data_IF_288465384980
#
_entry.id   IF_288465384980
#
_cell.length_a   1.000
_cell.length_b   1.000
_cell.length_c   1.000
_cell.angle_alpha   90.00
_cell.angle_beta   90.00
_cell.angle_gamma   90.00
#
_symmetry.space_group_name_H-M   'P 1'
#
loop_
_entity.id
_entity.type
_entity.pdbx_description
1 polymer ?
#
# COMPACT_ATOMS: atom_id res chain seq x y z
N UNK A 1 10.33 34.69 20.19
CA UNK A 1 9.91 33.53 21.12
C UNK A 1 10.45 33.30 22.63
N UNK A 2 9.59 33.07 23.29
CA UNK A 2 9.63 33.00 25.13
C UNK A 2 10.72 32.35 25.16
N UNK A 3 11.46 32.58 25.83
CA UNK A 3 12.78 31.07 26.26
C UNK A 3 12.37 30.60 26.81
N UNK A 4 12.64 28.71 26.84
CA UNK A 4 11.62 28.12 27.11
C UNK A 4 12.43 27.74 28.81
N UNK A 5 11.24 27.36 29.72
CA UNK A 5 11.29 26.88 31.16
C UNK A 5 12.39 26.08 31.95
N UNK A 6 13.24 25.74 32.08
CA UNK A 6 13.56 24.70 32.54
C UNK A 6 12.78 23.78 33.62
N UNK A 7 12.71 22.49 33.38
CA UNK A 7 11.68 21.58 34.31
C UNK A 7 12.11 20.38 34.36
N UNK A 8 11.73 19.37 35.60
CA UNK A 8 12.13 18.41 35.18
C UNK A 8 11.70 17.68 34.13
N UNK A 9 12.23 16.51 33.47
CA UNK A 9 11.55 15.68 32.55
C UNK A 9 10.21 14.22 32.73
N UNK A 10 9.52 14.68 32.00
CA UNK A 10 8.21 13.69 32.44
C UNK A 10 6.95 15.04 33.23
N UNK A 11 7.50 16.24 33.55
CA UNK A 11 6.37 17.40 34.32
C UNK A 11 6.02 18.40 33.29
N UNK A 12 6.87 18.70 31.99
CA UNK A 12 6.15 19.26 31.28
C UNK A 12 4.53 19.57 30.93
N UNK A 13 4.20 20.54 30.61
CA UNK A 13 3.03 20.77 30.34
C UNK A 13 2.96 20.28 28.58
N UNK A 14 1.96 19.77 28.20
CA UNK A 14 1.48 19.99 26.49
C UNK A 14 0.33 20.21 26.33
N UNK A 15 -0.06 20.60 25.35
CA UNK A 15 -1.11 20.82 24.48
C UNK A 15 -1.57 19.65 23.58
N UNK A 16 -1.01 18.46 23.68
CA UNK A 16 -1.35 17.16 22.86
C UNK A 16 -1.56 16.29 24.18
N UNK A 17 -2.71 16.06 24.15
CA UNK A 17 -3.14 15.30 25.31
C UNK A 17 -4.13 14.33 24.90
N UNK A 18 -4.34 13.39 25.93
CA UNK A 18 -5.16 12.08 25.38
C UNK A 18 -6.10 11.95 24.88
N UNK A 19 -7.26 12.70 25.33
CA UNK A 19 -8.60 13.19 24.28
C UNK A 19 -8.03 13.06 22.99
N UNK A 20 -7.24 13.80 22.48
CA UNK A 20 -6.65 14.39 21.13
C UNK A 20 -6.07 12.73 20.36
N UNK A 21 -5.44 11.63 21.35
CA UNK A 21 -5.11 10.39 20.63
C UNK A 21 -6.11 9.60 20.71
N UNK A 22 -7.59 9.49 21.46
CA UNK A 22 -8.71 9.02 21.51
C UNK A 22 -9.41 9.64 20.44
N UNK A 23 -8.93 10.34 19.67
CA UNK A 23 -10.10 11.15 18.87
C UNK A 23 -10.44 10.07 17.63
N UNK A 24 -12.00 10.40 17.09
CA UNK A 24 -11.70 9.15 15.87
C UNK A 24 -11.12 9.62 15.16
N UNK A 25 -9.73 8.94 13.81
CA UNK A 25 -9.29 9.22 12.80
C UNK A 25 -9.97 8.23 11.91
N UNK A 26 -9.99 8.71 10.67
CA UNK A 26 -10.44 7.83 9.98
C UNK A 26 -9.16 6.78 9.32
N UNK A 27 -9.41 6.13 8.84
CA UNK A 27 -8.52 5.16 7.90
C UNK A 27 -8.25 5.40 6.45
N UNK A 28 -7.53 5.96 5.94
CA UNK A 28 -7.41 6.11 4.03
C UNK A 28 -6.81 5.06 3.83
N UNK A 29 -7.08 4.40 3.12
CA UNK A 29 -6.76 3.36 2.12
C UNK A 29 -6.85 3.30 0.46
N UNK A 30 -5.87 2.49 -0.29
CA UNK A 30 -5.85 2.32 -1.59
C UNK A 30 -6.23 3.86 -2.43
N UNK A 31 -5.35 3.97 -3.47
CA UNK A 31 -5.82 5.24 -4.18
C UNK A 31 -6.45 4.90 -5.78
N UNK A 32 -6.92 4.78 -6.41
CA UNK A 32 -7.02 4.62 -7.55
C UNK A 32 -7.50 6.38 -8.46
N UNK A 33 -7.39 5.96 -9.68
CA UNK A 33 -7.26 7.07 -10.52
C UNK A 33 -8.34 6.94 -12.26
N UNK A 34 -8.97 7.34 -12.27
CA UNK A 34 -10.19 7.22 -13.53
C UNK A 34 -9.47 8.80 -14.26
N UNK A 35 -10.13 8.82 -15.62
CA UNK A 35 -9.67 10.14 -16.13
C UNK A 35 -10.44 11.66 -15.82
N UNK A 36 -11.47 11.28 -14.85
CA UNK A 36 -12.39 11.97 -14.31
C UNK A 36 -12.08 12.19 -12.74
N UNK A 37 -11.66 11.41 -12.10
CA UNK A 37 -11.66 11.70 -10.68
C UNK A 37 -10.48 10.94 -10.40
N UNK A 38 -9.96 11.05 -8.69
CA UNK A 38 -9.11 10.16 -8.04
C UNK A 38 -10.65 9.59 -6.54
N UNK A 39 -10.15 8.68 -6.39
CA UNK A 39 -11.01 7.47 -5.78
C UNK A 39 -9.88 6.93 -4.11
N UNK A 40 -10.83 7.06 -3.27
CA UNK A 40 -9.64 6.43 -1.85
C UNK A 40 -10.95 5.50 -1.07
N UNK A 41 -10.60 4.76 -0.52
CA UNK A 41 -10.81 3.82 0.55
C UNK A 41 -10.72 5.32 1.89
N UNK A 42 -12.15 4.98 2.96
CA UNK A 42 -11.82 6.00 3.52
C UNK A 42 -12.72 4.78 5.11
N UNK A 43 -12.09 4.13 6.11
CA UNK A 43 -12.48 3.30 7.33
C UNK A 43 -12.61 4.50 8.14
N UNK A 44 -14.44 4.17 8.33
CA UNK A 44 -14.67 5.37 9.14
C UNK A 44 -15.69 4.56 10.79
N UNK A 45 -14.62 5.08 11.90
CA UNK A 45 -15.12 4.79 13.00
C UNK A 45 -16.62 4.65 13.48
N UNK A 46 -17.08 6.18 12.97
CA UNK A 46 -18.45 6.43 13.43
C UNK A 46 -19.62 5.88 12.85
N UNK A 47 -19.08 4.82 11.52
CA UNK A 47 -20.21 4.10 10.94
C UNK A 47 -19.80 2.59 11.56
N UNK A 48 -19.43 2.43 12.98
CA UNK A 48 -19.17 1.04 13.04
C UNK A 48 -18.14 0.68 12.45
N UNK A 49 -16.86 1.23 11.83
CA UNK A 49 -16.15 0.55 11.67
C UNK A 49 -15.82 0.41 9.40
N UNK A 50 -17.17 0.77 8.57
CA UNK A 50 -17.41 0.63 7.52
C UNK A 50 -16.92 1.62 6.57
N UNK A 51 -15.90 0.65 5.61
CA UNK A 51 -15.08 1.23 4.81
C UNK A 51 -15.81 1.50 3.53
N UNK A 52 -15.38 2.86 3.28
CA UNK A 52 -16.29 3.75 2.36
C UNK A 52 -15.29 4.02 0.91
N UNK A 53 -15.95 3.40 0.15
CA UNK A 53 -15.26 3.86 -1.75
C UNK A 53 -15.30 5.72 -2.09
N UNK A 54 -14.87 6.70 -1.73
CA UNK A 54 -14.86 8.11 -2.00
C UNK A 54 -13.96 8.47 -3.13
N UNK A 55 -14.86 9.62 -3.99
CA UNK A 55 -14.24 9.73 -5.14
C UNK A 55 -14.46 11.82 -5.04
N UNK A 56 -13.14 12.32 -5.97
CA UNK A 56 -13.04 13.80 -5.66
C UNK A 56 -12.91 13.99 -7.29
N UNK A 57 -13.84 14.97 -8.31
CA UNK A 57 -13.76 15.35 -9.02
C UNK A 57 -12.91 16.33 -9.24
N UNK A 58 -12.56 16.33 -10.85
CA UNK A 58 -11.82 17.81 -11.25
C UNK A 58 -11.97 19.02 -10.66
N UNK A 59 -13.37 19.42 -10.53
CA UNK A 59 -14.45 20.51 -9.68
C UNK A 59 -13.62 20.54 -8.48
N UNK A 60 -13.04 19.81 -7.66
CA UNK A 60 -12.70 19.96 -6.48
C UNK A 60 -14.05 18.97 -5.45
N UNK A 61 -15.27 18.24 -5.97
CA UNK A 61 -16.33 17.78 -5.32
C UNK A 61 -16.14 16.12 -4.85
N UNK A 62 -16.31 16.33 -3.62
CA UNK A 62 -15.91 15.08 -2.84
C UNK A 62 -17.10 14.20 -2.66
N UNK A 63 -17.21 13.07 -3.12
CA UNK A 63 -18.44 12.49 -2.65
C UNK A 63 -18.60 10.98 -2.48
N UNK A 64 -19.54 10.00 -1.50
CA UNK A 64 -19.19 9.06 -1.18
C UNK A 64 -19.52 8.19 -3.01
N UNK A 65 -18.99 7.21 -2.96
CA UNK A 65 -19.81 6.04 -4.41
C UNK A 65 -20.51 5.43 -3.82
N UNK A 66 -19.40 3.91 -2.63
CA UNK A 66 -21.00 3.32 -2.08
C UNK A 66 -21.76 4.29 -0.78
N UNK A 67 -22.96 3.66 -1.07
CA UNK A 67 -24.35 4.35 -0.50
C UNK A 67 -23.65 3.53 0.80
N UNK A 68 -24.90 3.89 1.65
CA UNK A 68 -25.17 3.34 3.19
C UNK A 68 -25.39 1.99 3.12
N UNK A 69 -25.25 0.99 4.28
CA UNK A 69 -24.99 -0.36 3.25
C UNK A 69 -24.27 -0.78 3.28
N UNK A 70 -23.76 -0.76 2.10
CA UNK A 70 -22.51 -1.02 1.38
C UNK A 70 -20.86 -0.70 2.56
N UNK A 71 -19.73 -2.20 2.40
CA UNK A 71 -19.10 -1.80 3.39
C UNK A 71 -17.77 -2.92 2.37
N UNK A 72 -17.10 -1.66 1.67
CA UNK A 72 -16.23 -1.77 0.92
C UNK A 72 -14.76 -2.70 1.60
N UNK A 73 -14.74 -4.06 1.28
CA UNK A 73 -13.64 -5.04 2.15
C UNK A 73 -13.91 -6.48 1.65
N UNK A 74 -12.82 -7.28 1.30
CA UNK A 74 -13.23 -8.93 1.22
C UNK A 74 -12.28 -9.36 2.69
N UNK A 75 -12.22 -10.70 2.84
CA UNK A 75 -12.18 -11.69 3.45
C UNK A 75 -11.31 -12.28 2.97
N UNK A 76 -10.69 -12.35 1.96
CA UNK A 76 -9.63 -12.99 1.05
C UNK A 76 -8.34 -13.24 1.89
N UNK A 77 -7.89 -14.05 2.16
CA UNK A 77 -6.28 -14.52 2.93
C UNK A 77 -6.73 -14.13 4.00
N UNK A 78 -8.05 -13.61 4.97
CA UNK A 78 -8.20 -13.17 6.14
C UNK A 78 -8.10 -11.65 6.01
N UNK A 79 -6.76 -11.62 5.87
CA UNK A 79 -6.28 -9.61 5.65
C UNK A 79 -7.24 -8.80 4.93
N UNK A 80 -7.58 -9.65 3.54
CA UNK A 80 -7.76 -8.30 2.58
C UNK A 80 -7.32 -7.45 1.76
N UNK A 81 -7.88 -6.75 1.71
CA UNK A 81 -6.99 -5.50 0.69
C UNK A 81 -8.13 -5.63 -1.08
N UNK A 82 -7.43 -5.22 -1.31
CA UNK A 82 -7.75 -5.31 -3.05
C UNK A 82 -9.26 -5.47 -3.30
N UNK A 83 -10.44 -4.57 -2.59
CA UNK A 83 -11.76 -5.27 -2.47
C UNK A 83 -12.37 -4.07 -3.62
N UNK A 84 -11.47 -3.19 -4.17
CA UNK A 84 -12.20 -2.68 -4.93
C UNK A 84 -11.30 -2.06 -6.35
N UNK A 85 -11.29 -2.27 -7.23
CA UNK A 85 -11.07 -1.61 -8.74
C UNK A 85 -11.46 -0.76 -9.95
N UNK A 86 -11.01 0.06 -10.53
CA UNK A 86 -11.78 1.16 -11.65
C UNK A 86 -11.72 0.44 -13.12
N UNK A 87 -12.15 0.43 -13.78
CA UNK A 87 -12.52 -0.08 -14.95
C UNK A 87 -13.08 1.66 -15.92
N UNK A 88 -12.12 2.47 -16.42
CA UNK A 88 -12.78 3.94 -16.69
C UNK A 88 -13.65 4.48 -15.14
N UNK A 89 -15.00 5.15 -15.60
CA UNK A 89 -15.41 5.93 -14.02
C UNK A 89 -16.60 4.45 -13.50
N UNK A 90 -16.03 3.17 -14.60
CA UNK A 90 -16.95 2.04 -13.44
C UNK A 90 -16.28 1.40 -12.58
N UNK A 91 -17.01 1.37 -10.81
CA UNK A 91 -16.49 0.85 -9.87
C UNK A 91 -16.87 -0.97 -9.81
N UNK A 92 -15.85 -1.45 -9.52
CA UNK A 92 -16.13 -3.05 -9.04
C UNK A 92 -15.51 -3.47 -7.84
N UNK A 93 -16.05 -3.56 -6.39
CA UNK A 93 -15.63 -3.59 -5.18
C UNK A 93 -16.36 -5.01 -4.37
N UNK A 94 -16.01 -5.83 -3.63
CA UNK A 94 -16.62 -6.56 -2.85
C UNK A 94 -17.13 -6.10 -1.94
N UNK A 95 -18.13 -6.73 -1.53
CA UNK A 95 -19.08 -5.65 -0.61
C UNK A 95 -18.60 -6.96 0.90
N UNK A 96 -18.57 -6.05 2.21
CA UNK A 96 -18.11 -6.79 3.19
C UNK A 96 -19.16 -8.27 3.75
N UNK A 97 -20.97 -7.71 3.70
CA UNK A 97 -21.35 -8.55 4.22
C UNK A 97 -21.76 -10.13 3.78
N UNK A 98 -21.34 -9.88 2.33
CA UNK A 98 -21.85 -10.86 1.63
C UNK A 98 -20.66 -11.64 1.15
N UNK A 99 -19.40 -10.72 0.53
CA UNK A 99 -18.18 -11.43 0.35
C UNK A 99 -18.71 -11.21 -1.23
N UNK A 100 -19.91 -10.51 -1.92
CA UNK A 100 -19.77 -10.68 -3.50
C UNK A 100 -19.44 -9.63 -3.92
N UNK A 101 -18.84 -9.91 -5.06
CA UNK A 101 -18.07 -8.90 -6.28
C UNK A 101 -19.43 -7.94 -6.82
N UNK A 102 -19.45 -6.78 -6.35
CA UNK A 102 -20.52 -5.44 -7.19
C UNK A 102 -19.90 -4.95 -8.26
N UNK A 103 -20.23 -4.57 -9.21
CA UNK A 103 -20.82 -3.55 -10.48
C UNK A 103 -21.33 -2.45 -9.59
N UNK A 104 -20.57 -0.73 -10.15
CA UNK A 104 -21.64 0.12 -9.58
C UNK A 104 -21.00 1.32 -10.88
N UNK A 105 -21.79 1.16 -12.00
CA UNK A 105 -21.70 2.68 -13.32
C UNK A 105 -22.28 3.72 -12.46
N UNK A 106 -21.56 4.79 -13.39
CA UNK A 106 -21.61 6.15 -12.51
C UNK A 106 -23.03 6.70 -12.61
N UNK A 107 -24.10 7.36 -11.34
CA UNK A 107 -24.38 7.26 -11.50
C UNK A 107 -25.77 6.16 -10.94
N UNK A 108 -25.81 4.74 -10.52
CA UNK A 108 -26.37 3.65 -10.57
C UNK A 108 -26.03 3.37 -9.39
N UNK A 109 -27.19 2.67 -9.27
CA UNK A 109 -26.93 1.99 -7.46
C UNK A 109 -26.04 0.62 -7.79
N UNK A 110 -25.19 0.05 -6.94
CA UNK A 110 -24.04 -1.03 -6.84
C UNK A 110 -25.46 -2.29 -7.45
N UNK A 111 -25.04 -3.09 -8.48
CA UNK A 111 -25.66 -4.35 -8.24
C UNK A 111 -24.31 -5.48 -8.51
N UNK A 112 -24.96 -7.05 -7.68
CA UNK A 112 -23.91 -8.05 -8.01
C UNK A 112 -24.11 -8.66 -9.27
N UNK A 113 -22.68 -9.19 -9.42
CA UNK A 113 -22.40 -9.73 -10.87
C UNK A 113 -21.32 -10.98 -10.59
N UNK A 114 -21.72 -11.21 -9.39
CA UNK A 114 -21.11 -12.84 -8.83
C UNK A 114 -22.84 -13.60 -7.91
N UNK A 115 -22.86 -15.30 -8.03
CA UNK A 115 -23.80 -15.82 -7.53
C UNK A 115 -23.44 -15.45 -6.19
N UNK A 116 -24.77 -15.58 -5.24
CA UNK A 116 -25.10 -15.90 -3.80
C UNK A 116 -24.01 -16.96 -3.11
N UNK A 117 -23.35 -17.31 -2.75
CA UNK A 117 -22.39 -17.69 -1.75
C UNK A 117 -23.22 -18.87 -1.00
N UNK A 118 -23.42 -20.33 -1.28
CA UNK A 118 -23.89 -21.69 -1.09
C UNK A 118 -23.65 -21.41 0.06
N UNK A 119 -22.83 -20.93 0.99
CA UNK A 119 -22.59 -20.86 2.97
C UNK A 119 -22.42 -19.21 2.96
N UNK A 120 -22.83 -18.92 4.01
CA UNK A 120 -22.55 -17.29 4.35
C UNK A 120 -20.67 -17.24 4.42
N UNK A 121 -20.38 -16.26 3.03
CA UNK A 121 -19.24 -15.91 3.00
C UNK A 121 -18.29 -16.77 2.48
N UNK A 122 -18.80 -18.19 2.11
CA UNK A 122 -17.84 -19.27 1.68
C UNK A 122 -16.95 -18.73 0.28
N UNK A 123 -17.60 -17.83 -0.36
CA UNK A 123 -17.21 -17.76 -1.92
C UNK A 123 -16.18 -15.95 -1.28
N UNK A 124 -15.17 -15.37 -1.68
CA UNK A 124 -14.72 -14.40 -1.25
C UNK A 124 -14.18 -14.00 -3.10
N UNK A 125 -13.91 -12.76 -3.21
CA UNK A 125 -13.44 -11.80 -4.04
C UNK A 125 -12.12 -10.97 -3.74
N UNK A 126 -11.32 -11.02 -4.50
CA UNK A 126 -9.98 -9.73 -4.47
C UNK A 126 -9.01 -9.38 -6.01
N UNK A 127 -8.54 -8.17 -6.18
CA UNK A 127 -7.55 -8.13 -6.57
C UNK A 127 -7.88 -8.42 -7.91
N UNK A 128 -8.54 -7.64 -8.34
CA UNK A 128 -9.30 -7.52 -9.56
C UNK A 128 -9.10 -6.90 -10.77
N UNK A 129 -8.92 -7.38 -12.17
CA UNK A 129 -8.87 -6.38 -13.11
C UNK A 129 -9.86 -6.85 -14.27
N UNK A 130 -10.23 -5.64 -15.10
CA UNK A 130 -10.85 -5.72 -16.23
C UNK A 130 -9.88 -5.73 -17.79
N UNK A 131 -10.45 -6.64 -18.44
CA UNK A 131 -10.08 -6.65 -19.65
C UNK A 131 -9.84 -5.54 -20.84
N UNK A 132 -9.04 -5.22 -21.75
CA UNK A 132 -9.27 -3.63 -22.33
C UNK A 132 -10.55 -3.69 -23.28
N UNK A 133 -10.67 -4.77 -23.39
CA UNK A 133 -11.90 -4.95 -24.48
C UNK A 133 -13.41 -4.98 -23.51
N UNK A 134 -13.23 -4.64 -21.94
CA UNK A 134 -14.51 -4.50 -21.66
C UNK A 134 -15.58 -5.70 -20.91
N UNK A 135 -15.18 -6.90 -21.44
CA UNK A 135 -15.90 -8.11 -21.58
C UNK A 135 -15.53 -8.91 -19.86
N UNK A 136 -14.37 -8.95 -19.90
CA UNK A 136 -14.51 -9.61 -18.79
C UNK A 136 -13.52 -9.42 -16.86
N UNK A 137 -13.71 -9.57 -15.94
CA UNK A 137 -12.70 -9.76 -15.07
C UNK A 137 -12.35 -10.40 -15.09
N UNK A 138 -10.77 -10.39 -14.39
CA UNK A 138 -10.01 -11.49 -14.03
C UNK A 138 -9.86 -11.24 -12.43
N UNK A 139 -9.73 -12.34 -11.47
CA UNK A 139 -9.75 -11.80 -9.75
C UNK A 139 -9.30 -12.86 -8.97
N UNK A 140 -9.20 -12.93 -8.17
CA UNK A 140 -8.42 -14.03 -7.00
C UNK A 140 -10.30 -13.94 -6.49
N UNK A 141 -10.64 -15.29 -6.28
CA UNK A 141 -11.45 -15.87 -5.66
C UNK A 141 -11.08 -17.19 -4.70
N UNK A 142 -11.79 -16.83 -3.36
CA UNK A 142 -11.01 -17.86 -2.26
C UNK A 142 -12.47 -17.99 -1.97
N UNK A 143 -12.51 -19.85 -1.85
CA UNK A 143 -13.87 -20.58 -1.50
C UNK A 143 -12.97 -21.71 -0.17
N UNK A 144 -14.17 -21.10 0.64
CA UNK A 144 -14.21 -22.05 1.85
C UNK A 144 -14.83 -23.25 1.36
N UNK A 145 -14.48 -24.40 1.70
CA UNK A 145 -15.27 -25.49 1.01
C UNK A 145 -16.16 -26.11 2.31
N UNK A 146 -16.92 -27.14 2.28
CA UNK A 146 -17.83 -27.54 3.02
C UNK A 146 -16.63 -28.54 3.90
N UNK A 147 -16.06 -29.28 3.82
CA UNK A 147 -14.92 -30.14 4.51
C UNK A 147 -13.98 -29.31 4.93
N UNK A 148 -14.22 -28.34 5.13
CA UNK A 148 -13.19 -27.33 5.57
C UNK A 148 -11.46 -27.20 5.05
N UNK A 149 -11.62 -27.37 3.44
CA UNK A 149 -10.25 -26.73 2.80
C UNK A 149 -10.76 -25.30 2.34
N UNK A 150 -9.49 -24.51 1.91
CA UNK A 150 -9.30 -23.47 1.55
C UNK A 150 -8.92 -23.52 -0.02
N UNK A 151 -9.57 -23.07 -0.67
CA UNK A 151 -9.25 -23.23 -1.99
C UNK A 151 -9.21 -21.60 -2.32
N UNK A 152 -7.93 -21.46 -3.00
CA UNK A 152 -7.33 -19.74 -3.90
C UNK A 152 -7.51 -20.62 -5.26
N UNK A 153 -7.89 -19.41 -6.40
CA UNK A 153 -7.94 -19.57 -7.66
C UNK A 153 -8.12 -18.57 -8.01
N UNK A 154 -7.74 -18.15 -10.01
CA UNK A 154 -7.96 -17.17 -10.42
C UNK A 154 -9.15 -17.42 -10.77
N UNK A 155 -9.99 -16.62 -11.34
CA UNK A 155 -11.66 -16.85 -11.91
C UNK A 155 -11.74 -15.64 -13.19
N UNK A 156 -12.16 -15.74 -13.95
CA UNK A 156 -12.66 -15.01 -15.35
C UNK A 156 -14.44 -14.98 -14.78
N UNK A 157 -14.82 -14.07 -15.08
CA UNK A 157 -16.37 -13.64 -15.04
C UNK A 157 -16.34 -12.47 -15.96
N UNK A 158 -18.06 -12.40 -16.87
CA UNK A 158 -18.47 -11.05 -17.52
C UNK A 158 -18.47 -10.04 -16.53
N UNK A 159 -18.24 -9.01 -17.16
CA UNK A 159 -17.82 -7.77 -16.61
C UNK A 159 -19.54 -7.36 -16.39
N UNK A 160 -20.42 -7.46 -17.20
CA UNK A 160 -21.81 -7.51 -16.94
C UNK A 160 -22.37 -8.50 -15.50
N UNK A 161 -22.02 -9.22 -15.42
CA UNK A 161 -22.25 -10.44 -14.41
C UNK A 161 -23.42 -10.88 -15.14
N UNK A 162 -23.32 -11.31 -16.69
CA UNK A 162 -24.45 -12.62 -17.07
C UNK A 162 -24.01 -14.09 -17.29
N UNK A 163 -22.88 -14.36 -16.43
CA UNK A 163 -22.74 -15.78 -16.22
C UNK A 163 -21.74 -15.83 -15.22
N UNK A 164 -21.81 -17.25 -14.65
CA UNK A 164 -20.96 -17.52 -13.57
C UNK A 164 -18.91 -17.48 -13.45
N UNK A 165 -18.59 -17.37 -12.66
CA UNK A 165 -17.22 -17.05 -12.55
C UNK A 165 -16.64 -18.39 -13.04
N UNK A 166 -15.90 -18.61 -14.19
CA UNK A 166 -15.25 -19.84 -14.33
C UNK A 166 -13.56 -20.00 -14.04
N UNK A 167 -13.49 -21.11 -13.61
CA UNK A 167 -11.96 -21.23 -13.06
C UNK A 167 -10.82 -21.03 -14.01
N UNK A 168 -9.70 -20.23 -14.78
CA UNK A 168 -8.99 -20.50 -15.08
C UNK A 168 -7.50 -20.47 -14.93
N UNK A 169 -7.02 -20.48 -13.39
CA UNK A 169 -5.46 -21.18 -13.02
C UNK A 169 -6.76 -21.17 -11.45
N UNK A 170 -5.69 -22.69 -11.09
CA UNK A 170 -5.97 -23.20 -9.51
C UNK A 170 -4.38 -24.34 -9.68
N UNK A 171 -4.28 -25.17 -8.59
CA UNK A 171 -3.81 -25.63 -7.46
C UNK A 171 -2.33 -25.35 -6.90
N UNK A 172 -1.95 -23.94 -6.64
CA UNK A 172 -1.21 -23.47 -5.34
C UNK A 172 -2.54 -22.97 -4.57
N UNK A 173 -1.50 -22.42 -3.07
CA UNK A 173 -2.10 -22.21 -2.08
C UNK A 173 -2.47 -20.83 -2.27
N UNK A 174 -2.05 -19.62 -2.75
CA UNK A 174 -2.18 -18.55 -2.86
C UNK A 174 -1.94 -18.17 -4.33
N UNK A 175 -2.69 -17.07 -4.80
CA UNK A 175 -2.67 -16.07 -5.99
C UNK A 175 -2.90 -14.65 -5.84
N UNK A 176 -2.19 -14.17 -6.28
CA UNK A 176 -2.68 -12.33 -6.18
C UNK A 176 -1.43 -11.78 -7.61
N UNK A 177 -2.25 -10.45 -7.46
CA UNK A 177 -1.72 -9.45 -8.68
C UNK A 177 -2.08 -10.27 -10.17
N UNK A 178 -3.71 -10.49 -10.32
CA UNK A 178 -3.71 -10.63 -11.92
C UNK A 178 -3.97 -9.28 -12.45
N UNK A 179 -2.69 -9.72 -13.59
CA UNK A 179 -3.32 -7.90 -15.00
C UNK A 179 -2.85 -8.01 -16.21
N UNK A 180 -4.02 -8.21 -16.95
CA UNK A 180 -3.92 -8.48 -17.79
C UNK A 180 -3.14 -7.46 -18.65
N UNK A 181 -2.46 -7.61 -19.78
CA UNK A 181 -1.54 -7.07 -20.96
C UNK A 181 -2.42 -5.67 -21.61
N UNK A 182 -1.60 -4.38 -22.03
CA UNK A 182 -3.03 -3.37 -22.90
C UNK A 182 -3.50 -4.10 -23.90
N UNK A 183 -2.69 -5.44 -24.29
CA UNK A 183 -3.34 -5.45 -25.71
C UNK A 183 -4.54 -6.96 -25.32
N UNK A 184 -4.57 -7.28 -24.04
CA UNK A 184 -5.74 -8.11 -23.80
C UNK A 184 -5.59 -9.60 -23.56
N UNK A 185 -4.13 -9.84 -24.40
CA UNK A 185 -3.76 -11.11 -25.03
C UNK A 185 -2.82 -12.14 -24.05
N UNK A 186 -2.50 -11.59 -22.82
CA UNK A 186 -1.67 -12.00 -21.52
C UNK A 186 -1.90 -11.50 -20.55
N UNK A 187 -2.33 -12.52 -19.78
CA UNK A 187 -2.21 -12.74 -18.33
C UNK A 187 -0.73 -13.01 -17.48
N UNK A 188 -0.62 -11.62 -16.71
CA UNK A 188 0.44 -12.16 -15.52
C UNK A 188 -0.31 -12.25 -13.97
N UNK A 189 0.36 -13.17 -13.31
CA UNK A 189 0.02 -13.08 -12.02
C UNK A 189 0.98 -13.85 -11.17
N UNK A 190 0.79 -13.90 -9.40
CA UNK A 190 1.70 -14.52 -8.93
C UNK A 190 1.17 -15.60 -7.91
N UNK A 191 2.08 -16.62 -7.24
CA UNK A 191 1.29 -17.40 -6.26
C UNK A 191 2.45 -17.93 -5.59
N UNK A 192 2.33 -18.61 -4.75
CA UNK A 192 2.83 -19.04 -3.52
C UNK A 192 2.65 -20.08 -3.12
N UNK A 193 2.93 -20.67 -2.02
CA UNK A 193 2.58 -22.33 -1.51
C UNK A 193 3.26 -22.41 -0.03
N UNK A 194 2.53 -22.34 1.01
CA UNK A 194 2.83 -23.16 2.54
C UNK A 194 4.29 -24.24 2.39
N UNK A 195 5.32 -23.37 3.15
CA UNK A 195 5.26 -22.66 4.71
C UNK A 195 5.41 -21.31 3.94
N UNK A 196 5.57 -20.91 2.67
CA UNK A 196 6.19 -19.69 2.41
C UNK A 196 5.16 -18.59 2.70
N UNK A 197 5.75 -17.14 3.05
CA UNK A 197 4.88 -16.34 3.14
C UNK A 197 5.09 -15.60 1.78
N UNK A 198 4.55 -14.49 1.20
CA UNK A 198 4.55 -13.91 -0.34
C UNK A 198 6.18 -12.64 -0.28
N UNK A 199 6.86 -12.76 1.28
CA UNK A 199 7.92 -12.18 1.32
C UNK A 199 8.99 -12.83 1.06
N UNK A 200 8.91 -14.32 1.44
CA UNK A 200 9.83 -15.32 1.65
C UNK A 200 10.66 -15.53 0.13
N UNK A 201 8.90 -15.67 -0.63
CA UNK A 201 9.25 -16.47 -2.12
C UNK A 201 7.67 -16.69 -2.91
N UNK A 202 8.19 -16.20 -3.94
CA UNK A 202 6.85 -15.94 -4.70
C UNK A 202 7.25 -16.72 -6.55
N UNK A 203 6.46 -17.22 -6.81
CA UNK A 203 6.85 -17.51 -8.23
C UNK A 203 5.57 -16.50 -9.14
N UNK A 204 6.17 -16.31 -10.28
CA UNK A 204 5.85 -15.10 -11.41
C UNK A 204 4.92 -15.82 -12.82
N UNK A 205 3.82 -16.14 -12.86
CA UNK A 205 3.32 -16.88 -14.21
C UNK A 205 2.90 -15.98 -14.96
N UNK A 206 3.35 -15.96 -16.49
CA UNK A 206 2.29 -15.18 -17.38
C UNK A 206 1.69 -16.55 -18.84
N UNK A 207 0.78 -16.24 -18.85
CA UNK A 207 -0.02 -17.23 -19.71
C UNK A 207 -0.44 -16.24 -20.97
N UNK A 208 -0.94 -16.90 -21.86
CA UNK A 208 -2.09 -16.35 -22.94
C UNK A 208 -3.24 -16.30 -22.62
N UNK A 209 -4.29 -15.40 -22.77
CA UNK A 209 -5.61 -15.22 -22.58
C UNK A 209 -6.26 -15.00 -23.86
N UNK A 210 -6.84 -16.34 -23.97
CA UNK A 210 -7.51 -16.79 -24.77
C UNK A 210 -9.01 -16.05 -25.03
N UNK A 211 -9.48 -15.90 -26.57
CA UNK A 211 -10.68 -15.44 -26.34
C UNK A 211 -12.10 -16.10 -25.57
N UNK A 212 -12.25 -17.40 -25.19
CA UNK A 212 -13.03 -18.42 -24.60
C UNK A 212 -12.55 -17.90 -22.95
N UNK A 213 -11.67 -17.38 -22.77
CA UNK A 213 -11.32 -16.61 -21.30
C UNK A 213 -10.44 -18.11 -20.69
N UNK A 214 -9.91 -18.84 -21.80
CA UNK A 214 -9.05 -20.14 -20.88
C UNK A 214 -7.61 -19.42 -20.72
N UNK A 215 -6.38 -19.80 -20.48
CA UNK A 215 -5.18 -19.40 -20.16
C UNK A 215 -4.90 -20.54 -21.09
N UNK A 216 -3.49 -20.76 -21.78
CA UNK A 216 -2.97 -21.37 -22.86
C UNK A 216 -1.13 -21.01 -22.71
N UNK A 217 -0.14 -21.88 -23.11
CA UNK A 217 1.52 -21.26 -22.80
C UNK A 217 1.46 -20.67 -21.48
N UNK A 218 1.26 -21.24 -20.55
CA UNK A 218 1.70 -20.82 -19.43
C UNK A 218 3.21 -21.07 -18.92
N UNK A 219 3.97 -19.77 -18.53
CA UNK A 219 5.37 -19.88 -18.52
C UNK A 219 5.23 -19.19 -17.26
N UNK A 220 6.36 -20.36 -16.23
CA UNK A 220 7.08 -19.50 -14.85
C UNK A 220 8.10 -18.38 -15.44
N UNK A 221 8.40 -16.92 -15.31
CA UNK A 221 9.15 -15.83 -15.34
C UNK A 221 9.82 -15.73 -14.60
N UNK A 222 9.85 -15.53 -13.54
CA UNK A 222 10.73 -15.64 -12.31
C UNK A 222 10.23 -15.58 -10.85
N UNK A 223 11.12 -15.81 -10.24
CA UNK A 223 10.25 -16.08 -8.77
C UNK A 223 10.62 -17.32 -8.06
N UNK A 224 10.56 -17.68 -6.80
CA UNK A 224 11.04 -19.09 -6.40
C UNK A 224 10.97 -18.92 -5.17
N UNK A 225 11.43 -19.92 -3.93
CA UNK A 225 11.36 -20.46 -2.87
C UNK A 225 12.45 -19.53 -2.09
N UNK A 226 13.74 -18.72 -2.97
CA UNK A 226 14.32 -17.77 -2.58
C UNK A 226 14.30 -16.59 -3.29
N UNK A 227 13.58 -16.03 -3.81
CA UNK A 227 13.16 -15.08 -4.51
C UNK A 227 11.80 -14.71 -4.44
N UNK A 228 11.28 -13.40 -3.69
CA UNK A 228 10.12 -12.30 -3.57
C UNK A 228 9.72 -11.55 -4.99
N UNK A 229 8.66 -11.61 -5.72
CA UNK A 229 8.20 -10.89 -6.44
C UNK A 229 6.93 -10.37 -6.09
N UNK A 230 6.86 -9.10 -6.72
CA UNK A 230 5.58 -8.07 -5.94
C UNK A 230 5.52 -6.68 -7.11
N UNK A 231 3.95 -6.96 -7.35
CA UNK A 231 3.79 -5.79 -7.81
C UNK A 231 3.99 -5.84 -9.24
N UNK A 232 3.78 -7.17 -9.98
CA UNK A 232 4.03 -7.07 -11.66
C UNK A 232 2.99 -6.52 -12.22
N UNK A 233 3.60 -5.75 -13.24
CA UNK A 233 2.88 -4.56 -13.61
C UNK A 233 2.93 -4.75 -15.26
N UNK A 234 2.00 -3.92 -16.09
CA UNK A 234 2.23 -4.24 -17.56
C UNK A 234 2.37 -2.46 -17.68
N UNK A 235 3.32 -1.89 -18.57
CA UNK A 235 3.61 -0.87 -19.01
C UNK A 235 2.78 -0.81 -19.91
N UNK A 236 2.52 0.76 -20.66
CA UNK A 236 1.52 1.15 -21.65
C UNK A 236 2.11 0.31 -23.18
N UNK A 237 3.31 0.15 -23.05
CA UNK A 237 3.79 -0.28 -24.37
C UNK A 237 4.03 -1.86 -24.39
N UNK A 238 3.20 -2.32 -23.06
CA UNK A 238 2.98 -4.09 -23.03
C UNK A 238 4.14 -4.49 -22.12
N UNK A 239 4.96 -3.74 -21.74
CA UNK A 239 6.62 -4.35 -21.25
C UNK A 239 6.20 -4.23 -20.12
N UNK A 240 6.73 -5.66 -19.50
CA UNK A 240 6.41 -6.40 -18.29
C UNK A 240 7.44 -6.35 -17.61
N UNK A 241 6.82 -5.38 -15.93
CA UNK A 241 7.30 -4.36 -14.61
C UNK A 241 6.95 -5.55 -13.81
N UNK A 242 8.46 -5.63 -12.62
CA UNK A 242 7.79 -6.21 -11.64
C UNK A 242 9.35 -5.98 -10.24
N UNK A 243 8.31 -6.21 -9.26
CA UNK A 243 9.51 -5.74 -8.30
C UNK A 243 10.12 -7.35 -7.82
N UNK A 244 11.29 -7.44 -7.46
CA UNK A 244 12.05 -8.76 -6.84
C UNK A 244 13.38 -8.28 -6.10
N UNK A 245 13.50 -9.43 -4.97
CA UNK A 245 14.47 -8.82 -4.20
C UNK A 245 15.57 -9.68 -4.50
N UNK A 246 15.75 -10.63 -5.64
CA UNK A 246 16.73 -11.67 -6.38
C UNK A 246 18.32 -11.03 -5.90
N UNK A 247 18.80 -9.81 -5.22
CA UNK A 247 20.18 -9.00 -5.28
C UNK A 247 19.90 -8.84 -3.89
N UNK A 248 19.30 -9.19 -2.99
CA UNK A 248 19.08 -8.80 -1.80
C UNK A 248 18.36 -7.25 -1.01
N UNK A 249 17.67 -7.09 -2.24
CA UNK A 249 16.71 -6.06 -1.95
C UNK A 249 15.63 -5.84 -2.73
N UNK A 250 14.30 -5.71 -2.45
CA UNK A 250 13.48 -5.53 -3.73
C UNK A 250 13.43 -4.15 -4.89
N UNK A 251 14.02 -4.62 -5.76
CA UNK A 251 14.50 -3.51 -6.78
C UNK A 251 13.69 -3.60 -7.84
N UNK A 252 13.70 -2.59 -8.82
CA UNK A 252 12.49 -2.36 -9.87
C UNK A 252 13.09 -3.22 -11.41
N UNK A 253 12.30 -4.20 -11.88
CA UNK A 253 13.04 -4.70 -13.49
C UNK A 253 11.87 -4.58 -14.02
N UNK A 254 12.57 -4.49 -15.92
CA UNK A 254 11.77 -5.11 -16.83
C UNK A 254 11.92 -6.56 -17.47
N UNK A 255 10.88 -7.04 -17.52
CA UNK A 255 10.99 -8.12 -18.39
C UNK A 255 11.17 -7.77 -20.04
N UNK A 256 12.74 -8.14 -20.51
CA UNK A 256 12.82 -7.40 -21.84
C UNK A 256 13.33 -9.47 -22.60
N UNK A 257 13.35 -9.84 -23.69
CA UNK A 257 13.92 -11.16 -24.42
C UNK A 257 14.16 -12.35 -23.48
N UNK A 258 13.31 -12.38 -22.17
CA UNK A 258 13.14 -13.31 -21.58
C UNK A 258 14.04 -13.06 -20.46
N UNK A 259 14.75 -11.75 -20.26
CA UNK A 259 15.23 -11.43 -19.14
C UNK A 259 15.33 -10.37 -17.99
N UNK A 260 15.60 -10.42 -16.98
CA UNK A 260 14.99 -9.01 -15.74
C UNK A 260 16.04 -8.22 -15.82
N UNK A 261 15.74 -7.18 -16.39
CA UNK A 261 16.54 -5.92 -16.76
C UNK A 261 16.22 -5.14 -15.81
N UNK A 262 17.62 -4.65 -14.86
CA UNK A 262 17.48 -3.84 -13.81
C UNK A 262 17.03 -2.51 -14.09
N UNK A 263 15.88 -1.57 -13.07
CA UNK A 263 15.91 -0.32 -13.83
C UNK A 263 16.88 0.83 -13.40
N UNK A 264 17.11 0.60 -11.99
CA UNK A 264 17.44 1.61 -11.03
C UNK A 264 17.83 0.67 -9.54
N UNK A 265 19.05 -0.21 -10.25
CA UNK A 265 19.76 -0.52 -8.86
C UNK A 265 20.25 0.19 -7.62
N UNK A 266 19.51 -0.45 -6.62
CA UNK A 266 20.30 0.45 -5.23
C UNK A 266 19.55 -0.47 -3.86
N UNK A 267 20.35 -0.09 -3.04
CA UNK A 267 20.42 -0.59 -1.49
C UNK A 267 19.18 -0.05 -0.82
N UNK A 268 17.35 -0.28 -1.43
CA UNK A 268 16.56 0.56 -1.26
C UNK A 268 15.90 -0.60 -1.79
N UNK A 269 14.40 -0.32 -0.54
CA UNK A 269 13.17 -1.48 -0.98
C UNK A 269 12.05 -0.59 -1.54
N UNK A 270 11.53 -1.07 -2.91
CA UNK A 270 11.05 -0.70 -3.71
C UNK A 270 9.90 -1.28 -3.43
N UNK A 271 9.52 -3.03 -2.95
CA UNK A 271 8.27 -3.49 -2.59
C UNK A 271 8.30 -3.33 -0.80
N UNK A 272 7.28 -3.89 -0.72
CA UNK A 272 6.46 -3.95 0.75
C UNK A 272 6.14 -4.95 1.13
N UNK A 273 6.01 -6.12 2.36
CA UNK A 273 5.78 -7.04 2.69
C UNK A 273 4.13 -7.11 2.00
N UNK A 274 3.87 -8.04 1.35
CA UNK A 274 2.37 -8.18 0.61
C UNK A 274 1.31 -8.81 1.96
N UNK A 275 1.41 -8.25 2.98
CA UNK A 275 0.14 -8.53 3.93
C UNK A 275 -1.09 -8.73 3.29
N UNK A 276 -1.60 -7.84 2.88
CA UNK A 276 -2.91 -7.49 1.51
C UNK A 276 -2.69 -7.41 0.08
N UNK A 277 -3.65 -7.38 -0.04
CA UNK A 277 -4.14 -6.96 -1.47
C UNK A 277 -3.77 -5.71 -2.09
N UNK A 278 -3.74 -5.24 -3.50
CA UNK A 278 -3.98 -4.03 -3.82
C UNK A 278 -2.90 -2.92 -3.41
N UNK A 279 -1.89 -3.76 -2.42
CA UNK A 279 -0.77 -2.39 -2.75
C UNK A 279 0.16 -1.96 -4.07
N UNK A 280 0.43 -0.56 -4.06
CA UNK A 280 1.19 -0.04 -4.85
C UNK A 280 2.23 0.54 -4.68
N UNK A 281 3.10 0.68 -5.23
CA UNK A 281 4.63 1.28 -4.82
C UNK A 281 5.35 1.78 -5.96
N UNK A 282 4.70 1.42 -7.40
CA UNK A 282 5.07 2.68 -8.65
C UNK A 282 4.30 1.89 -9.20
N UNK A 283 3.86 3.42 -10.16
CA UNK A 283 2.92 3.52 -11.69
C UNK A 283 3.67 4.12 -12.80
N UNK A 284 3.21 3.93 -14.04
CA UNK A 284 4.01 4.19 -15.14
C UNK A 284 3.68 5.92 -15.44
N UNK A 285 3.87 7.08 -16.25
CA UNK A 285 3.67 7.94 -16.98
C UNK A 285 3.56 7.78 -17.99
N UNK A 286 2.67 8.60 -18.62
CA UNK A 286 2.21 8.72 -20.10
C UNK A 286 3.46 8.76 -21.02
N UNK A 287 4.39 9.37 -20.77
CA UNK A 287 5.66 9.41 -21.28
C UNK A 287 6.68 8.13 -21.79
N UNK A 288 6.39 6.71 -20.79
CA UNK A 288 6.72 6.35 -20.34
C UNK A 288 7.98 6.21 -19.01
N UNK A 289 8.05 7.39 -18.31
CA UNK A 289 8.32 7.19 -16.72
C UNK A 289 7.91 6.54 -15.70
N UNK A 290 8.20 5.95 -14.79
CA UNK A 290 8.11 5.27 -13.47
C UNK A 290 7.95 6.41 -12.71
N UNK A 291 6.88 6.75 -11.96
CA UNK A 291 6.84 7.56 -10.71
C UNK A 291 6.97 6.18 -9.50
N UNK A 292 8.09 6.06 -8.27
CA UNK A 292 8.14 5.15 -7.88
C UNK A 292 8.21 5.50 -6.17
N UNK A 293 7.78 4.61 -4.90
CA UNK A 293 8.08 5.17 -3.72
C UNK A 293 9.31 3.91 -3.49
N UNK A 294 10.39 4.50 -2.44
CA UNK A 294 11.27 3.46 -2.16
C UNK A 294 11.56 3.25 -0.64
N UNK A 295 12.24 2.81 0.08
CA UNK A 295 12.43 2.91 1.33
C UNK A 295 13.74 2.79 1.82
N UNK A 296 14.38 3.63 2.19
CA UNK A 296 16.03 3.49 3.06
C UNK A 296 16.02 4.36 3.98
N UNK A 297 17.06 3.67 4.87
CA UNK A 297 17.20 3.51 6.27
C UNK A 297 15.97 4.34 6.93
N UNK A 298 14.60 3.49 6.65
CA UNK A 298 13.54 3.76 8.00
C UNK A 298 12.62 5.01 7.23
N UNK A 299 13.00 5.13 6.17
CA UNK A 299 12.37 6.69 5.31
C UNK A 299 11.71 6.06 4.03
N UNK A 300 10.50 6.73 3.52
CA UNK A 300 9.90 6.69 2.08
C UNK A 300 10.11 7.51 1.50
N UNK A 301 10.45 7.21 0.56
CA UNK A 301 11.01 8.21 -0.77
C UNK A 301 10.06 8.37 -1.50
N UNK A 302 9.82 9.35 -2.23
CA UNK A 302 9.07 9.20 -3.74
C UNK A 302 10.24 10.29 -4.75
N UNK A 303 10.41 9.26 -5.88
CA UNK A 303 11.21 9.27 -7.41
C UNK A 303 10.37 8.86 -8.65
N UNK A 304 11.22 9.25 -9.63
CA UNK A 304 11.11 8.87 -11.27
C UNK A 304 12.75 8.36 -11.56
N UNK A 305 11.96 7.26 -11.95
CA UNK A 305 12.83 6.40 -12.88
C UNK A 305 12.48 7.05 -14.34
N UNK A 306 13.58 7.60 -15.43
CA UNK A 306 13.57 7.33 -16.68
C UNK A 306 14.30 6.21 -17.23
N UNK A 307 13.45 5.68 -18.07
CA UNK A 307 14.05 4.41 -18.82
C UNK A 307 15.19 4.61 -19.85
N UNK A 308 15.91 3.38 -19.14
CA UNK A 308 17.72 3.42 -19.65
C UNK A 308 18.65 4.50 -18.79
N UNK A 309 18.06 5.09 -17.63
CA UNK A 309 18.77 6.36 -16.69
C UNK A 309 19.67 5.52 -15.68
N UNK A 310 19.19 4.25 -15.47
CA UNK A 310 19.71 3.19 -14.34
C UNK A 310 19.42 3.91 -13.01
N UNK A 311 18.74 5.08 -13.06
CA UNK A 311 18.68 5.41 -11.40
C UNK A 311 17.71 6.01 -11.12
N UNK A 312 17.09 6.29 -10.10
CA UNK A 312 16.08 6.95 -9.18
C UNK A 312 16.20 8.67 -9.27
N UNK A 313 15.38 9.89 -10.10
CA UNK A 313 15.50 10.93 -9.84
C UNK A 313 14.48 11.27 -8.75
N UNK A 314 14.76 11.46 -7.52
CA UNK A 314 14.23 11.74 -6.49
C UNK A 314 13.53 12.67 -6.22
N UNK A 315 12.48 13.27 -5.92
CA UNK A 315 11.18 14.26 -5.38
C UNK A 315 11.29 14.38 -3.89
N UNK A 316 11.57 15.71 -4.16
CA UNK A 316 11.73 16.65 -2.36
C UNK A 316 10.70 17.15 -2.06
N UNK A 317 9.68 16.57 -1.50
CA UNK A 317 8.61 17.09 -0.36
C UNK A 317 8.53 16.75 1.07
N UNK A 318 7.75 17.18 1.63
CA UNK A 318 7.21 17.74 3.01
C UNK A 318 6.71 16.27 3.32
N UNK A 319 6.55 15.05 2.60
CA UNK A 319 6.18 13.64 3.27
C UNK A 319 7.38 13.40 3.40
N UNK A 320 7.41 11.97 4.25
CA UNK A 320 8.61 11.45 4.36
C UNK A 320 7.61 9.73 4.94
N UNK A 321 6.76 9.46 4.42
CA UNK A 321 6.03 8.05 4.97
C UNK A 321 4.82 8.09 3.76
N UNK A 322 5.04 7.20 3.20
CA UNK A 322 4.03 6.93 2.01
C UNK A 322 3.66 5.36 1.94
N UNK A 323 1.86 5.21 1.16
CA UNK A 323 1.58 4.19 1.60
C UNK A 323 0.90 3.14 0.11
N UNK A 324 0.33 4.28 -1.06
CA UNK A 324 0.30 4.02 -2.40
C UNK A 324 0.38 5.08 -3.11
N UNK A 325 0.54 4.69 -4.49
CA UNK A 325 0.88 5.82 -5.33
C UNK A 325 0.28 5.79 -6.70
N UNK A 326 -0.77 6.48 -7.48
CA UNK A 326 -0.99 6.45 -8.59
C UNK A 326 -0.49 7.69 -9.35
N UNK A 327 -0.42 7.09 -10.26
CA UNK A 327 -0.16 8.33 -11.63
C UNK A 327 -1.42 9.28 -12.17
N UNK A 328 -1.81 10.31 -12.80
CA UNK A 328 -2.63 11.35 -12.89
C UNK A 328 -2.73 10.56 -14.42
N UNK A 329 -3.54 10.65 -14.78
CA UNK A 329 -3.98 10.61 -16.34
C UNK A 329 -3.04 11.32 -17.63
N UNK A 330 -2.70 12.68 -16.87
CA UNK A 330 -2.18 13.50 -17.92
C UNK A 330 -1.00 14.50 -16.86
N UNK A 331 0.22 15.08 -17.72
CA UNK A 331 1.11 15.90 -17.12
C UNK A 331 1.88 14.71 -15.89
N UNK A 332 2.45 15.30 -14.90
CA UNK A 332 3.76 15.27 -14.42
C UNK A 332 3.06 14.95 -12.87
N UNK A 333 2.24 14.46 -12.43
CA UNK A 333 1.35 14.41 -11.03
C UNK A 333 1.23 13.23 -10.55
N UNK A 334 1.22 12.58 -9.58
CA UNK A 334 1.04 11.59 -8.72
C UNK A 334 0.19 11.89 -7.35
N UNK A 335 -0.50 10.89 -7.29
CA UNK A 335 -1.42 10.77 -5.79
C UNK A 335 -1.14 9.54 -5.06
N UNK A 336 -1.37 10.02 -4.05
CA UNK A 336 -0.19 8.67 -3.08
C UNK A 336 -1.47 9.04 -1.86
N UNK A 337 -0.89 8.30 -1.02
CA UNK A 337 -1.19 8.43 0.40
C UNK A 337 0.11 8.71 1.45
N UNK A 338 -0.01 9.68 1.73
CA UNK A 338 1.83 10.51 2.23
C UNK A 338 1.57 10.73 3.70
N UNK A 339 2.13 11.00 4.75
CA UNK A 339 2.29 11.46 5.99
C UNK A 339 3.52 12.06 6.16
N UNK A 340 3.88 12.68 7.53
CA UNK A 340 5.36 12.91 7.73
C UNK A 340 5.37 12.85 9.53
N UNK A 341 6.66 13.31 10.35
CA UNK A 341 5.99 13.39 11.98
C UNK A 341 5.14 14.75 12.14
N UNK A 342 4.94 15.74 11.62
CA UNK A 342 3.87 16.55 11.58
C UNK A 342 3.01 16.90 10.64
N UNK A 343 2.63 15.74 9.79
CA UNK A 343 1.13 15.74 8.95
C UNK A 343 0.64 14.42 9.08
N UNK A 344 -0.59 14.28 8.98
CA UNK A 344 -1.17 13.18 9.57
C UNK A 344 -1.58 12.33 8.11
N UNK A 345 -1.70 11.27 8.21
CA UNK A 345 -1.68 10.76 6.64
C UNK A 345 -3.19 10.82 6.04
N UNK A 346 -2.43 11.33 4.68
CA UNK A 346 -3.26 12.28 3.79
C UNK A 346 -3.61 11.29 1.88
N UNK A 347 -4.46 11.62 1.91
CA UNK A 347 -4.87 11.59 0.35
C UNK A 347 -3.98 13.08 -0.66
N UNK A 348 -3.14 13.16 -0.90
CA UNK A 348 -2.51 13.96 -1.56
C UNK A 348 -2.18 14.12 -2.65
N UNK A 349 -2.59 14.72 -3.82
CA UNK A 349 -1.55 15.00 -5.21
C UNK A 349 0.30 15.85 -5.02
N UNK A 350 1.09 15.08 -5.86
CA UNK A 350 2.46 15.63 -5.59
C UNK A 350 2.94 15.84 -6.87
N UNK A 351 2.91 17.03 -7.65
CA UNK A 351 3.64 17.62 -8.80
C UNK A 351 5.09 17.14 -8.48
N UNK A 352 5.60 15.97 -9.60
CA UNK A 352 7.16 15.46 -9.62
C UNK A 352 7.84 16.56 -9.68
N UNK A 353 7.62 17.13 -10.86
CA UNK A 353 9.02 18.72 -11.04
C UNK A 353 9.38 19.18 -9.99
N UNK A 354 8.04 19.46 -9.27
CA UNK A 354 8.45 21.00 -8.08
C UNK A 354 8.56 20.58 -7.00
N UNK A 355 8.09 18.81 -6.23
CA UNK A 355 7.46 18.17 -5.04
C UNK A 355 6.17 18.59 -4.47
N UNK A 356 5.77 19.81 -4.89
CA UNK A 356 4.69 20.76 -4.28
C UNK A 356 3.37 19.66 -4.27
N UNK A 357 2.81 19.64 -2.83
CA UNK A 357 2.08 18.61 -2.61
C UNK A 357 0.36 19.47 -2.06
N UNK A 358 -0.62 18.81 -2.84
CA UNK A 358 -1.88 19.87 -2.70
C UNK A 358 -2.56 18.52 -1.91
N UNK A 359 -3.07 18.64 -0.46
CA UNK A 359 -3.89 17.19 0.47
C UNK A 359 -5.12 17.95 -0.40
N UNK A 360 -6.11 16.53 -0.04
CA UNK A 360 -7.25 16.61 -0.65
C UNK A 360 -7.92 16.34 0.25
N UNK A 361 -7.45 15.29 1.40
CA UNK A 361 -8.38 14.48 2.83
C UNK A 361 -7.27 13.98 3.68
N UNK A 362 -7.37 14.61 4.65
CA UNK A 362 -6.97 14.28 5.77
C UNK A 362 -6.91 12.99 6.93
N UNK A 363 -6.65 12.35 7.31
CA UNK A 363 -6.89 10.84 8.31
C UNK A 363 -7.58 12.07 9.59
N UNK A 364 -7.00 12.60 9.68
CA UNK A 364 -7.27 13.41 11.32
C UNK A 364 -7.12 15.18 11.13
N UNK A 365 -8.25 15.87 11.41
CA UNK A 365 -8.28 17.01 11.81
C UNK A 365 -7.90 17.88 12.52
N UNK A 366 -6.76 17.84 13.03
CA UNK A 366 -5.98 18.84 13.56
C UNK A 366 -5.14 19.59 13.35
N UNK A 367 -4.72 20.87 14.07
CA UNK A 367 -3.87 21.78 14.16
C UNK A 367 -2.73 21.85 15.22
N UNK A 368 -1.52 21.00 14.82
CA UNK A 368 -0.77 20.47 15.96
C UNK A 368 0.72 21.97 15.94
N UNK A 369 0.69 22.65 16.58
CA UNK A 369 2.00 23.76 16.64
C UNK A 369 3.02 22.75 16.67
N UNK A 370 4.04 23.20 15.43
CA UNK A 370 5.38 22.43 15.48
C UNK A 370 6.26 22.50 16.22
N UNK A 371 5.81 23.16 17.46
CA UNK A 371 7.20 23.48 18.62
C UNK A 371 6.46 21.94 19.56
N UNK A 372 5.98 21.78 19.34
CA UNK A 372 5.78 20.36 20.43
C UNK A 372 5.72 18.90 19.60
N UNK A 373 6.14 19.26 18.39
CA UNK A 373 6.09 17.78 17.39
C UNK A 373 8.04 17.43 17.51
N UNK A 374 8.15 16.17 18.07
CA UNK A 374 9.75 15.26 17.66
C UNK A 374 9.61 14.98 16.48
N UNK A 375 10.81 15.12 15.62
CA UNK A 375 10.90 14.62 14.47
C UNK A 375 11.72 13.70 14.51
N UNK A 376 11.86 12.62 14.08
CA UNK A 376 12.55 11.08 14.19
C UNK A 376 13.66 11.41 13.33
N UNK A 377 14.96 11.19 14.39
CA UNK A 377 16.02 10.18 13.65
C UNK A 377 16.24 9.16 13.48
N UNK A 378 16.70 8.63 12.02
CA UNK A 378 16.61 7.26 11.91
C UNK A 378 18.49 6.94 12.25
N UNK A 379 18.42 5.98 13.10
CA UNK A 379 19.76 5.59 13.84
C UNK A 379 19.81 4.31 14.00
N UNK A 380 20.86 4.00 14.15
CA UNK A 380 21.90 2.57 14.07
C UNK A 380 22.56 2.17 15.15
N UNK A 381 22.57 1.04 15.77
CA UNK A 381 23.40 0.47 17.07
C UNK A 381 23.40 -0.91 17.06
N UNK A 382 24.75 -1.00 17.50
CA UNK A 382 25.45 -2.47 17.66
C UNK A 382 24.31 -3.30 18.51
N UNK A 383 24.54 -4.76 18.02
CA UNK A 383 22.99 -5.37 19.20
C UNK A 383 24.35 -6.75 19.38
N UNK A 384 23.79 -7.89 19.91
CA UNK A 384 24.52 -9.16 19.99
C UNK A 384 24.61 -9.69 18.58
N UNK A 385 26.27 -10.80 18.72
CA UNK A 385 26.69 -11.56 17.71
C UNK A 385 27.63 -10.27 16.51
N UNK A 386 27.44 -8.95 16.68
CA UNK A 386 28.35 -8.08 15.99
C UNK A 386 27.56 -7.93 15.15
N UNK A 387 25.57 -7.78 14.83
CA UNK A 387 25.16 -7.38 14.26
C UNK A 387 24.31 -5.76 14.41
N UNK A 388 23.60 -5.52 13.80
CA UNK A 388 22.87 -4.18 14.09
C UNK A 388 21.62 -4.07 13.77
N UNK A 389 20.95 -2.98 14.69
CA UNK A 389 20.17 -3.04 14.69
C UNK A 389 19.22 -1.68 14.34
N UNK A 390 18.06 -1.25 13.62
CA UNK A 390 17.53 -0.04 13.49
C UNK A 390 16.90 0.70 14.08
N UNK A 391 16.80 1.64 13.90
CA UNK A 391 15.44 2.39 14.82
C UNK A 391 15.22 4.13 14.32
N UNK A 392 13.59 4.48 15.14
CA UNK A 392 13.32 6.01 14.57
C UNK A 392 13.35 6.54 15.65
N UNK A 393 14.29 7.21 16.59
CA UNK A 393 14.71 8.00 17.77
C UNK A 393 13.77 9.47 17.62
N UNK A 394 13.22 9.45 18.68
CA UNK A 394 12.50 10.79 18.74
C UNK A 394 13.02 11.94 20.25
N UNK A 395 13.34 12.47 20.08
CA UNK A 395 13.66 13.81 20.81
C UNK A 395 12.78 14.18 21.68
N UNK A 396 12.52 14.80 23.19
CA UNK A 396 11.55 15.64 23.61
C UNK A 396 11.71 16.57 22.84
N UNK A 397 10.38 17.53 22.67
CA UNK A 397 10.08 18.29 21.80
C UNK A 397 9.13 19.16 21.95
N UNK A 398 9.23 20.57 23.18
CA UNK A 398 8.33 21.13 23.54
C UNK A 398 8.67 22.64 23.33
N UNK A 399 8.24 23.77 23.09
CA UNK A 399 8.62 24.85 22.81
C UNK A 399 8.95 25.75 24.33
N UNK A 400 8.17 25.64 25.62
CA UNK A 400 7.85 26.14 26.57
C UNK A 400 8.76 25.58 27.80
N UNK A 401 8.92 24.19 27.46
CA UNK A 401 10.10 23.49 28.39
C UNK A 401 11.19 23.17 27.95
N UNK A 402 12.34 23.18 28.83
CA UNK A 402 13.61 22.30 28.55
C UNK A 402 13.91 21.41 29.31
N UNK A 403 14.31 20.12 29.62
CA UNK A 403 15.23 19.91 30.70
C UNK A 403 16.87 20.12 31.70
N UNK A 404 16.88 20.12 32.57
CA UNK A 404 17.90 20.34 33.73
C UNK A 404 19.17 20.33 32.50
N UNK A 405 20.06 20.68 32.80
CA UNK A 405 21.39 20.86 32.57
C UNK A 405 22.48 19.54 32.82
N UNK A 406 22.68 18.57 32.15
CA UNK A 406 23.55 17.64 32.47
C UNK A 406 22.62 16.83 32.47
N UNK A 407 21.32 16.36 32.85
CA UNK A 407 20.16 15.02 32.88
C UNK A 407 19.72 14.96 31.66
N UNK A 408 19.64 13.49 31.88
CA UNK A 408 18.99 12.70 30.60
C UNK A 408 17.51 12.40 30.61
N UNK A 409 16.58 12.55 29.38
CA UNK A 409 15.33 12.43 29.59
C UNK A 409 14.89 10.72 29.75
N UNK A 410 14.11 10.23 30.56
CA UNK A 410 13.32 9.26 30.63
C UNK A 410 13.55 8.44 29.32
N UNK A 411 13.68 6.98 28.83
CA UNK A 411 13.78 6.27 27.39
C UNK A 411 12.49 6.04 27.22
N UNK A 412 11.18 5.87 26.36
CA UNK A 412 10.62 4.75 25.96
C UNK A 412 10.80 4.13 24.73
N UNK A 413 10.91 2.37 25.06
CA UNK A 413 11.23 1.49 23.72
C UNK A 413 10.26 1.16 23.24
N UNK A 414 9.47 1.37 22.13
CA UNK A 414 8.35 0.82 21.34
C UNK A 414 9.31 -0.21 20.43
N UNK A 415 8.06 -0.85 19.57
CA UNK A 415 8.47 -2.07 18.63
C UNK A 415 7.38 -2.03 17.90
N UNK A 416 7.40 -2.26 16.81
CA UNK A 416 6.11 -2.78 15.48
C UNK A 416 5.65 -4.48 16.26
N UNK A 417 4.51 -4.94 15.19
CA UNK A 417 4.13 -6.25 15.68
C UNK A 417 4.86 -6.50 14.06
N UNK A 418 4.79 -7.91 14.36
CA UNK A 418 4.84 -8.73 12.75
C UNK A 418 5.65 -10.31 13.74
N UNK A 419 6.71 -10.68 12.57
CA UNK A 419 7.81 -9.96 12.65
C UNK A 419 7.99 -8.90 11.15
N UNK A 420 7.31 -9.18 10.24
CA UNK A 420 7.52 -8.78 8.85
C UNK A 420 7.03 -7.28 8.72
N UNK A 421 7.83 -6.44 8.97
CA UNK A 421 7.29 -5.22 9.04
C UNK A 421 7.97 -4.07 9.38
N UNK A 422 7.46 -2.79 9.39
CA UNK A 422 8.68 -1.47 9.80
C UNK A 422 7.72 -0.83 10.17
N UNK A 423 8.22 0.06 11.43
CA UNK A 423 7.57 1.18 12.24
C UNK A 423 8.51 2.30 11.26
N UNK A 424 7.46 3.41 10.74
CA UNK A 424 7.48 4.47 9.91
C UNK A 424 7.74 5.72 10.39
N UNK A 425 7.83 6.91 9.92
CA UNK A 425 8.03 8.32 10.29
C UNK A 425 7.09 8.94 10.32
N UNK A 426 5.33 8.22 10.46
CA UNK A 426 4.05 9.19 10.03
C UNK A 426 3.96 9.45 11.62
N UNK A 427 3.20 10.50 11.19
CA UNK A 427 2.33 11.46 12.59
C UNK A 427 2.09 10.24 13.46
N UNK A 428 2.50 9.82 14.76
CA UNK A 428 1.92 9.08 15.85
C UNK A 428 1.74 10.38 16.86
N UNK A 429 0.87 10.56 17.40
CA UNK A 429 0.08 10.82 18.31
C UNK A 429 0.53 10.90 19.85
N UNK A 430 0.31 9.11 20.12
CA UNK A 430 0.86 8.70 21.24
C UNK A 430 2.30 8.86 21.69
N UNK A 431 3.57 8.79 20.21
CA UNK A 431 4.73 9.25 20.64
C UNK A 431 5.17 10.62 20.82
N UNK A 432 4.25 11.66 20.23
CA UNK A 432 3.97 13.29 20.21
C UNK A 432 3.76 13.82 21.92
N UNK A 433 2.62 12.71 22.36
CA UNK A 433 2.27 13.05 23.00
C UNK A 433 3.35 13.04 24.85
N UNK A 434 4.01 11.32 24.39
CA UNK A 434 5.13 11.28 25.28
C UNK A 434 6.46 12.02 25.34
N UNK A 435 6.86 12.73 23.89
CA UNK A 435 8.10 13.47 23.64
C UNK A 435 7.64 14.86 24.20
N UNK A 436 6.69 15.16 23.93
CA UNK A 436 6.46 17.01 24.38
C UNK A 436 6.15 17.18 25.96
N UNK A 437 6.27 16.25 26.86
CA UNK A 437 5.99 16.00 27.71
C UNK A 437 7.65 16.10 28.77
N UNK A 438 8.93 15.39 27.50
CA UNK A 438 10.18 15.76 28.30
C UNK A 438 10.66 13.92 27.72
N UNK A 439 10.10 13.10 27.50
CA UNK A 439 10.23 11.26 27.22
C UNK A 439 11.13 11.62 25.88
N UNK A 440 12.46 10.85 25.80
CA UNK A 440 12.74 10.76 24.84
C UNK A 440 11.79 9.13 24.21
N UNK A 441 11.87 8.77 23.23
CA UNK A 441 11.23 7.46 22.35
C UNK A 441 12.00 6.92 21.48
N UNK A 442 12.12 5.56 21.39
CA UNK A 442 12.69 4.88 20.28
C UNK A 442 11.77 4.21 19.86
N UNK A 443 11.37 3.97 18.66
CA UNK A 443 10.79 3.25 18.24
C UNK A 443 11.40 2.00 17.13
N UNK A 444 11.38 1.13 17.36
CA UNK A 444 12.63 -0.30 16.92
C UNK A 444 12.48 -1.26 15.96
N UNK A 445 12.93 -0.78 14.47
CA UNK A 445 12.85 -1.85 13.41
C UNK A 445 13.75 -2.97 14.28
N UNK A 446 13.58 -4.05 14.17
CA UNK A 446 14.37 -5.06 14.90
C UNK A 446 14.99 -6.24 14.09
N UNK A 447 15.73 -7.01 14.00
CA UNK A 447 16.40 -8.23 12.95
C UNK A 447 14.58 -9.08 12.90
N UNK A 448 14.60 -9.01 11.55
CA UNK A 448 13.24 -9.22 11.13
C UNK A 448 12.23 -8.56 10.38
N UNK A 449 12.88 -6.66 10.27
CA UNK A 449 12.27 -5.81 9.64
C UNK A 449 12.14 -6.00 8.50
N UNK A 450 11.34 -5.18 7.75
CA UNK A 450 11.62 -4.68 6.19
C UNK A 450 12.13 -3.41 6.35
N UNK A 451 12.64 -2.90 4.72
CA UNK A 451 12.88 -1.76 4.71
C UNK A 451 14.59 -1.41 4.56
N UNK A 452 15.18 -2.77 5.17
CA UNK A 452 16.76 -2.79 5.25
C UNK A 452 17.04 -4.03 4.40
N UNK A 453 16.63 -4.57 3.41
CA UNK A 453 17.24 -5.41 2.60
C UNK A 453 16.53 -6.68 3.25
N UNK A 454 16.69 -7.88 2.42
CA UNK A 454 16.55 -9.64 2.29
C UNK A 454 17.00 -10.12 4.04
N UNK A 455 18.59 -9.83 3.87
CA UNK A 455 19.34 -10.67 4.71
C UNK A 455 19.00 -10.08 6.45
N UNK A 456 18.72 -8.66 6.30
CA UNK A 456 17.87 -8.33 7.70
C UNK A 456 16.52 -8.43 7.98
N UNK A 457 16.26 -9.58 6.89
CA UNK A 457 14.43 -9.53 7.01
C UNK A 457 14.53 -11.08 7.44
N UNK A 458 15.50 -11.65 7.10
CA UNK A 458 15.71 -13.50 7.18
C UNK A 458 16.44 -13.23 8.78
#
# INVERSE_FOLDING_TARGET
MPTPRVAPYGSWESPIRSDLIASASIALGAVAVSNSAVYWLEGRPTEGGRSVLVKRTADGTVTDVTPQGFNVRTLVHEYGGGAFWLHGDTVFFTNFADQRLYRQDPGDEPRPITPESPAPRSLRYADGCVTPDDRLIICVQEEHAPDGQVHNRLVALPADGSAEPRIIAEGHDFYSFPRVSPDGTRLVWTTWDHPRMPWDGTDLWVGTLNQDSTLSDVLHVAGGPEESIFQPAWSPDGTLHLISDRTGWWNLYALKDGELIPLAPMDAEFGVPQWVFGLTTYDFLQDGRIACLYSQRGLTHLGVITPGSGRVEPVETSFTAFRSIRTAPAGDQVWVIAASASHPASVASIDLQTGNATVVRKSLDVDLDPGYLSIPEPIEFPTDGGLTAHALFYRPANRDFIGPEGERPPLLVLSHGGPTGQTTSALNLEIQFWTSRGFAVVDVNYGGSTGYGREYRE
#
